data_IF_687499300636
#
_entry.id   IF_687499300636
#
_cell.length_a   1.000
_cell.length_b   1.000
_cell.length_c   1.000
_cell.angle_alpha   90.00
_cell.angle_beta   90.00
_cell.angle_gamma   90.00
#
_symmetry.space_group_name_H-M   'P 1'
#
loop_
_entity.id
_entity.type
_entity.pdbx_description
1 polymer ?
#
# COMPACT_ATOMS: atom_id res chain seq x y z
N UNK A 1 -20.83 -5.52 8.45
CA UNK A 1 -20.06 -5.06 7.30
C UNK A 1 -19.25 -3.71 7.23
N UNK A 2 -20.41 -2.89 7.36
CA UNK A 2 -19.92 -1.38 7.22
C UNK A 2 -19.10 -0.88 8.42
N UNK A 3 -19.60 -1.94 9.88
CA UNK A 3 -18.43 -1.21 11.03
C UNK A 3 -16.97 -1.86 10.76
N UNK A 4 -16.91 -3.17 9.98
CA UNK A 4 -15.59 -3.88 9.91
C UNK A 4 -14.44 -2.55 9.29
N UNK A 5 -15.27 -2.51 7.56
CA UNK A 5 -14.82 -1.09 7.09
C UNK A 5 -14.54 0.00 7.37
N UNK A 6 -14.97 0.19 8.00
CA UNK A 6 -14.88 1.82 8.82
C UNK A 6 -13.69 1.24 10.04
N UNK A 7 -13.12 0.40 11.27
CA UNK A 7 -12.50 0.26 11.46
C UNK A 7 -10.90 -0.69 10.87
N UNK A 8 -11.44 -0.93 9.65
CA UNK A 8 -10.33 -1.25 9.16
C UNK A 8 -8.72 -0.56 9.24
N UNK A 9 -9.32 0.97 8.55
CA UNK A 9 -8.34 1.98 8.54
C UNK A 9 -7.77 2.01 9.77
N UNK A 10 -7.96 2.33 10.76
CA UNK A 10 -7.90 2.18 12.30
C UNK A 10 -6.78 1.16 12.82
N UNK A 11 -7.39 0.11 12.39
CA UNK A 11 -6.36 -1.37 12.54
C UNK A 11 -5.25 -1.93 11.55
N UNK A 12 -5.12 -0.88 10.68
CA UNK A 12 -3.51 -1.27 9.87
C UNK A 12 -2.64 -1.59 10.61
N UNK A 13 -2.49 -0.76 11.37
CA UNK A 13 -0.92 -0.73 11.88
C UNK A 13 -0.86 -1.89 12.81
N UNK A 14 -1.60 -2.01 13.06
CA UNK A 14 -1.91 -3.69 14.12
C UNK A 14 -2.17 -5.15 13.34
N UNK A 15 -2.15 -5.18 11.93
CA UNK A 15 -2.20 -6.10 10.95
C UNK A 15 -1.08 -5.99 10.42
N UNK A 16 -0.52 -5.05 10.15
CA UNK A 16 1.30 -5.03 9.45
C UNK A 16 2.48 -5.54 10.99
N UNK A 17 3.54 -6.29 10.29
CA UNK A 17 4.32 -6.58 10.93
C UNK A 17 5.04 -4.68 11.79
N UNK A 18 5.85 -5.02 12.36
CA UNK A 18 6.71 -3.51 13.03
C UNK A 18 7.37 -2.42 11.60
N UNK A 19 7.85 -3.87 10.86
CA UNK A 19 8.91 -3.33 10.03
C UNK A 19 8.47 -2.57 8.22
N UNK A 20 7.22 -3.27 8.51
CA UNK A 20 6.17 -2.50 7.68
C UNK A 20 5.33 -1.34 7.91
N UNK A 21 5.21 -1.19 9.72
CA UNK A 21 4.43 0.31 10.09
C UNK A 21 5.35 1.37 10.54
N UNK A 22 6.77 1.22 9.78
CA UNK A 22 7.06 2.55 10.58
C UNK A 22 7.22 3.55 8.61
N UNK A 23 7.19 2.48 7.96
CA UNK A 23 7.11 3.04 6.40
C UNK A 23 5.95 4.51 6.02
N UNK A 24 5.74 5.28 6.33
CA UNK A 24 4.32 6.27 6.75
C UNK A 24 4.68 5.97 5.38
N UNK A 25 5.13 6.34 4.17
CA UNK A 25 4.60 6.36 2.36
C UNK A 25 4.33 5.67 2.06
N UNK A 26 4.19 4.18 2.62
CA UNK A 26 3.46 2.97 2.55
C UNK A 26 2.21 2.56 3.52
N UNK A 27 2.39 3.25 4.16
CA UNK A 27 1.27 3.35 5.70
C UNK A 27 -0.04 4.52 4.83
N UNK A 28 0.53 5.39 4.26
CA UNK A 28 -0.32 6.38 3.70
C UNK A 28 -1.26 6.16 2.28
N UNK A 29 -0.32 5.23 1.57
CA UNK A 29 -0.98 4.56 0.30
C UNK A 29 -1.64 3.97 1.02
N UNK A 30 -1.45 2.70 1.39
CA UNK A 30 -2.41 2.02 2.14
C UNK A 30 -3.82 2.24 2.66
N UNK A 31 -3.83 3.14 3.40
CA UNK A 31 -4.87 4.06 3.86
C UNK A 31 -5.83 4.83 3.01
N UNK A 32 -4.88 5.23 1.90
CA UNK A 32 -6.02 5.62 0.58
C UNK A 32 -6.31 4.97 0.07
N UNK A 33 -6.19 3.41 -0.12
CA UNK A 33 -6.75 2.37 -0.73
C UNK A 33 -7.95 2.10 -0.33
N UNK A 34 -7.97 1.55 1.51
CA UNK A 34 -8.76 1.00 2.20
C UNK A 34 -9.36 2.03 2.79
N UNK A 35 -9.81 3.64 2.48
CA UNK A 35 -10.24 4.48 3.23
C UNK A 35 -11.89 3.94 3.04
N UNK A 36 -12.70 4.60 4.34
CA UNK A 36 -13.92 3.59 4.29
C UNK A 36 -14.98 4.76 3.82
N UNK A 37 -14.48 5.52 3.37
CA UNK A 37 -15.29 7.08 2.84
C UNK A 37 -15.20 7.05 1.33
N UNK A 38 -15.50 6.84 0.78
CA UNK A 38 -15.27 6.97 -1.16
C UNK A 38 -14.25 7.92 -1.01
N UNK A 39 -14.80 9.32 -0.57
CA UNK A 39 -14.29 10.71 -1.46
C UNK A 39 -12.33 10.69 -0.88
N UNK A 40 -12.25 10.01 0.39
CA UNK A 40 -10.68 10.08 0.64
C UNK A 40 -10.05 8.69 -0.02
N UNK A 41 -11.00 7.91 -1.09
CA UNK A 41 -9.91 6.90 -1.73
C UNK A 41 -9.04 7.57 -3.25
N UNK A 42 -8.16 6.75 -3.53
CA UNK A 42 -7.52 7.33 -4.84
C UNK A 42 -9.26 7.48 -5.88
N UNK A 43 -8.83 8.29 -6.79
CA UNK A 43 -10.33 8.33 -7.36
C UNK A 43 -10.46 7.47 -9.02
N UNK A 44 -8.70 6.42 -8.95
CA UNK A 44 -8.82 5.82 -10.35
C UNK A 44 -7.45 5.21 -9.61
N UNK A 45 -6.83 4.48 -10.42
CA UNK A 45 -5.81 3.24 -9.99
C UNK A 45 -4.44 4.15 -10.69
N UNK A 46 -5.00 4.73 -11.55
CA UNK A 46 -3.69 5.73 -12.01
C UNK A 46 -3.39 7.24 -11.21
N UNK A 47 -4.40 7.28 -10.77
CA UNK A 47 -4.17 8.67 -9.32
C UNK A 47 -3.86 7.66 -8.19
N UNK A 48 -4.00 5.86 -7.41
CA UNK A 48 -3.02 5.58 -6.59
C UNK A 48 -2.03 5.41 -6.86
N UNK A 49 -1.46 5.42 -8.14
CA UNK A 49 0.47 5.04 -8.36
C UNK A 49 0.78 6.60 -8.50
N UNK A 50 0.66 7.72 -9.77
CA UNK A 50 0.62 8.77 -9.57
C UNK A 50 1.01 9.39 -9.16
N UNK A 51 0.22 9.74 -7.61
CA UNK A 51 -0.11 10.79 -6.96
C UNK A 51 0.97 10.79 -5.67
N UNK A 52 1.10 12.24 -4.87
CA UNK A 52 2.44 12.52 -4.16
C UNK A 52 2.28 11.28 -3.07
N UNK A 53 1.17 10.77 -2.71
CA UNK A 53 1.11 9.98 -1.44
C UNK A 53 0.50 8.78 -2.31
N UNK A 54 0.58 8.31 -3.07
CA UNK A 54 0.57 7.32 -4.25
C UNK A 54 1.71 6.05 -3.80
N UNK A 55 1.27 5.42 -4.57
CA UNK A 55 2.55 3.98 -4.76
C UNK A 55 4.21 4.69 -5.62
N UNK A 56 3.88 5.50 -6.36
CA UNK A 56 5.25 6.16 -6.92
C UNK A 56 6.15 6.68 -5.75
N UNK A 57 5.60 6.98 -4.58
CA UNK A 57 6.88 7.52 -3.39
C UNK A 57 6.94 6.49 -2.73
N UNK A 58 6.55 5.78 -2.63
CA UNK A 58 7.14 4.72 -2.01
C UNK A 58 8.06 3.49 -2.79
N UNK A 59 7.57 3.33 -4.17
CA UNK A 59 8.58 2.89 -4.93
C UNK A 59 9.86 3.40 -5.27
N UNK A 60 9.63 4.64 -5.25
CA UNK A 60 11.13 5.66 -5.20
C UNK A 60 12.27 5.48 -3.88
N UNK A 61 11.13 5.05 -2.46
CA UNK A 61 12.04 4.76 -1.89
C UNK A 61 12.77 3.69 -1.88
N UNK A 62 11.95 2.11 -2.61
CA UNK A 62 12.59 0.95 -2.76
C UNK A 62 13.87 1.01 -3.82
N UNK A 63 13.16 2.00 -4.85
CA UNK A 63 14.72 1.98 -5.74
C UNK A 63 15.96 2.73 -4.98
N UNK A 64 15.98 3.55 -4.26
CA UNK A 64 16.92 4.39 -3.21
C UNK A 64 17.48 3.08 -2.15
N UNK A 65 16.43 2.33 -1.76
CA UNK A 65 16.86 1.20 -0.55
C UNK A 65 17.88 -0.01 -1.86
N UNK A 66 17.41 0.03 -2.97
CA UNK A 66 17.97 -1.34 -4.10
C UNK A 66 17.28 -2.05 -3.62
N UNK A 67 16.26 -2.45 -3.12
CA UNK A 67 15.33 -3.15 -3.34
C UNK A 67 14.09 -3.41 -4.62
N UNK A 68 14.07 -2.50 -5.56
CA UNK A 68 12.76 -2.62 -6.65
C UNK A 68 12.80 -4.07 -7.30
N UNK A 69 13.97 -4.36 -7.81
CA UNK A 69 14.07 -5.39 -8.34
C UNK A 69 13.88 -6.89 -7.81
N UNK A 70 14.01 -6.84 -6.24
CA UNK A 70 13.93 -8.16 -5.53
C UNK A 70 12.18 -8.27 -5.44
N UNK A 71 11.78 -6.92 -4.98
CA UNK A 71 10.57 -6.93 -4.31
C UNK A 71 9.32 -7.44 -5.27
N UNK A 72 9.83 -6.66 -6.84
CA UNK A 72 9.30 -7.11 -7.82
C UNK A 72 9.26 -8.72 -8.47
N UNK A 73 10.38 -9.64 -8.67
CA UNK A 73 11.04 -10.48 -8.47
C UNK A 73 10.24 -11.33 -7.58
N UNK A 74 10.13 -10.79 -6.40
CA UNK A 74 9.17 -12.01 -5.13
C UNK A 74 7.74 -11.38 -5.11
N UNK A 75 7.12 -10.39 -6.11
CA UNK A 75 6.04 -10.63 -6.69
C UNK A 75 5.88 -11.26 -7.14
N UNK A 76 6.45 -11.26 -8.77
CA UNK A 76 6.24 -12.07 -10.04
C UNK A 76 6.30 -13.87 -8.89
N UNK A 77 7.22 -13.86 -8.67
CA UNK A 77 6.95 -15.75 -8.29
C UNK A 77 5.96 -15.91 -7.28
N UNK A 78 5.43 -15.11 -6.56
CA UNK A 78 4.57 -15.40 -5.88
C UNK A 78 3.15 -15.79 -6.36
N UNK A 79 2.79 -14.62 -7.41
CA UNK A 79 1.82 -14.68 -8.32
C UNK A 79 1.83 -15.72 -9.03
N UNK A 80 3.09 -16.43 -9.67
CA UNK A 80 2.97 -17.39 -10.11
C UNK A 80 2.35 -18.91 -9.26
N UNK A 81 2.48 -18.95 -8.07
CA UNK A 81 2.42 -19.70 -7.29
C UNK A 81 0.73 -19.71 -6.75
N UNK A 82 0.37 -18.81 -7.11
CA UNK A 82 -1.41 -18.42 -6.80
C UNK A 82 -2.42 -19.26 -8.26
N UNK A 83 -1.26 -19.31 -9.32
CA UNK A 83 -2.09 -20.01 -10.70
C UNK A 83 -2.17 -21.44 -10.51
#
# INVERSE_FOLDING_TARGET
>A
LLEAKRSLVHRLPQLLPSEVTCNELLMNFLRGLIAADPLRRFLSAEDADLVKEGAASFHRQLIVGGLASEYENEIRAWLENLE
#
